data_IF_877420702505
#
_entry.id   IF_877420702505
#
_cell.length_a   1.000
_cell.length_b   1.000
_cell.length_c   1.000
_cell.angle_alpha   90.00
_cell.angle_beta   90.00
_cell.angle_gamma   90.00
#
_symmetry.space_group_name_H-M   'P 1'
#
loop_
_entity.id
_entity.type
_entity.pdbx_description
1 polymer ?
#
# COMPACT_ATOMS: atom_id res chain seq x y z
N UNK A 1 -7.16 15.79 -34.40
CA UNK A 1 -7.75 14.86 -33.19
C UNK A 1 -6.11 14.46 -32.86
N UNK A 2 -5.34 14.94 -32.25
CA UNK A 2 -3.85 14.18 -31.78
C UNK A 2 -4.56 12.95 -30.91
N UNK A 3 -4.08 11.70 -31.83
CA UNK A 3 -4.65 10.62 -30.24
C UNK A 3 -3.24 10.48 -29.38
N UNK A 4 -3.57 10.83 -28.10
CA UNK A 4 -2.46 9.96 -27.51
C UNK A 4 -2.36 8.61 -27.56
N UNK A 5 -1.08 8.46 -27.12
CA UNK A 5 -0.74 7.50 -27.61
C UNK A 5 0.12 6.72 -26.60
N UNK A 6 0.34 7.63 -25.42
CA UNK A 6 1.00 7.14 -24.39
C UNK A 6 0.37 7.95 -22.89
N UNK A 7 0.42 7.53 -21.72
CA UNK A 7 0.63 8.12 -20.93
C UNK A 7 1.71 7.71 -19.72
N UNK A 8 2.03 8.73 -19.20
CA UNK A 8 3.76 8.91 -18.38
C UNK A 8 2.40 8.97 -16.76
N UNK A 9 3.06 8.32 -16.07
CA UNK A 9 2.83 8.33 -14.80
C UNK A 9 4.16 8.18 -13.94
N UNK A 10 4.21 8.87 -12.38
CA UNK A 10 4.66 8.67 -11.42
C UNK A 10 5.31 7.85 -11.02
N UNK A 11 6.12 7.09 -10.13
CA UNK A 11 5.95 6.03 -9.50
C UNK A 11 4.56 6.24 -8.52
N UNK A 12 4.06 5.15 -8.29
CA UNK A 12 2.50 4.81 -7.84
C UNK A 12 2.70 4.31 -6.13
N UNK A 13 4.31 4.02 -5.73
CA UNK A 13 4.24 3.08 -4.43
C UNK A 13 3.88 4.52 -3.52
N UNK A 14 3.26 3.58 -2.17
CA UNK A 14 3.12 4.61 -0.84
C UNK A 14 4.63 5.10 -0.71
N UNK A 15 3.98 6.58 -0.41
CA UNK A 15 4.52 7.68 -0.04
C UNK A 15 5.06 7.89 1.57
N UNK A 16 6.27 8.03 1.88
CA UNK A 16 7.00 8.00 3.37
C UNK A 16 6.69 9.54 3.30
N UNK A 17 8.23 10.12 3.99
CA UNK A 17 8.63 10.82 4.28
C UNK A 17 8.13 12.31 3.08
N UNK A 18 7.82 13.26 3.34
CA UNK A 18 7.44 14.67 2.35
C UNK A 18 6.98 14.29 1.47
N UNK A 19 6.05 13.39 1.52
CA UNK A 19 4.98 13.24 0.27
C UNK A 19 5.45 12.63 -0.88
N UNK A 20 7.04 12.39 -1.22
CA UNK A 20 7.44 12.56 -2.36
C UNK A 20 7.33 10.72 -2.97
N UNK A 21 6.35 10.93 -4.26
CA UNK A 21 6.57 9.42 -4.79
C UNK A 21 7.91 8.64 -5.21
N UNK A 22 8.91 9.07 -4.72
CA UNK A 22 10.37 8.60 -4.50
C UNK A 22 10.64 8.33 -3.23
N UNK A 23 9.84 8.55 -2.16
CA UNK A 23 10.38 8.21 -1.05
C UNK A 23 9.18 7.70 -0.69
N UNK A 24 9.20 6.01 -1.27
CA UNK A 24 8.72 5.44 -0.98
C UNK A 24 8.75 4.04 0.48
N UNK A 25 7.96 3.50 0.76
CA UNK A 25 8.26 2.33 1.85
C UNK A 25 7.98 0.80 1.70
N UNK A 26 7.70 0.85 -0.12
CA UNK A 26 8.02 -0.11 -1.19
C UNK A 26 8.26 0.30 -2.42
N UNK A 27 9.26 -0.59 -3.05
CA UNK A 27 9.99 -0.48 -4.64
C UNK A 27 8.45 -1.81 -5.41
N UNK A 28 7.57 -2.38 -4.76
CA UNK A 28 6.14 -2.69 -4.98
C UNK A 28 5.46 -2.50 -4.63
N UNK A 29 5.14 -2.27 -3.49
CA UNK A 29 3.77 -2.00 -2.96
C UNK A 29 2.94 -0.66 -3.87
N UNK A 30 1.60 -0.70 -4.06
CA UNK A 30 1.03 0.14 -4.35
C UNK A 30 0.31 1.41 -3.45
N UNK A 31 0.32 2.38 -3.95
CA UNK A 31 -0.38 3.65 -2.79
C UNK A 31 -1.96 3.33 -2.43
N UNK A 32 -1.95 3.57 -1.18
CA UNK A 32 -3.29 3.38 -0.20
C UNK A 32 -4.29 4.19 -1.05
N UNK A 33 -3.42 5.44 -1.09
CA UNK A 33 -4.04 6.85 -1.58
C UNK A 33 -5.05 6.88 -2.64
N UNK A 34 -4.71 6.08 -3.77
CA UNK A 34 -4.89 6.07 -5.12
C UNK A 34 -6.19 5.19 -5.16
N UNK A 35 -6.53 4.52 -4.48
CA UNK A 35 -7.65 3.07 -4.32
C UNK A 35 -9.24 4.10 -4.17
N UNK A 36 -10.02 3.62 -5.14
CA UNK A 36 -10.77 4.52 -5.52
C UNK A 36 -11.68 3.96 -4.86
N UNK A 37 -12.63 5.19 -3.77
CA UNK A 37 -13.34 4.42 -2.50
C UNK A 37 -15.03 4.64 -3.31
N UNK A 38 -15.48 5.35 -4.37
CA UNK A 38 -16.59 4.95 -4.99
C UNK A 38 -16.52 3.27 -5.32
N UNK A 39 -15.39 2.90 -5.90
CA UNK A 39 -15.17 1.83 -6.36
C UNK A 39 -16.03 0.61 -5.16
N UNK A 40 -15.03 1.41 -3.66
CA UNK A 40 -15.07 0.21 -2.65
C UNK A 40 -16.73 0.38 -2.46
N UNK A 41 -17.45 1.49 -2.34
CA UNK A 41 -18.96 1.49 -1.97
C UNK A 41 -19.46 0.44 -3.05
N UNK A 42 -19.10 0.91 -4.48
CA UNK A 42 -20.35 0.04 -5.37
C UNK A 42 -20.42 -1.59 -4.75
N UNK A 43 -18.66 -1.74 -4.82
CA UNK A 43 -18.49 -3.42 -4.31
C UNK A 43 -19.13 -3.39 -2.48
N UNK A 44 -19.63 -2.68 -2.05
CA UNK A 44 -20.49 -2.76 -0.72
C UNK A 44 -19.39 -3.02 0.75
N UNK A 45 -18.24 -2.53 0.20
CA UNK A 45 -17.14 -2.80 0.92
C UNK A 45 -17.12 -1.08 1.83
N UNK A 46 -18.04 -0.31 1.33
CA UNK A 46 -17.69 0.61 2.06
C UNK A 46 -19.38 1.28 1.92
N UNK A 47 -19.76 2.37 2.72
CA UNK A 47 -21.16 2.77 2.29
C UNK A 47 -20.73 4.39 1.89
N UNK A 48 -21.58 5.03 1.26
CA UNK A 48 -21.50 6.31 0.83
C UNK A 48 -21.56 7.54 1.60
N UNK A 49 -22.31 7.38 3.19
CA UNK A 49 -22.38 7.90 4.54
C UNK A 49 -21.08 7.56 5.06
N UNK A 50 -20.51 6.93 5.07
CA UNK A 50 -19.27 6.61 5.95
C UNK A 50 -17.70 7.72 4.33
N UNK A 51 -18.14 7.53 3.69
CA UNK A 51 -16.89 8.41 2.71
C UNK A 51 -17.33 9.80 2.88
N UNK A 52 -18.57 10.18 2.73
CA UNK A 52 -18.86 11.71 2.95
C UNK A 52 -18.77 12.18 4.34
N UNK A 53 -18.68 11.32 5.27
CA UNK A 53 -18.38 11.91 7.14
C UNK A 53 -16.86 12.05 6.98
N UNK A 54 -15.78 12.12 6.10
CA UNK A 54 -14.62 12.51 5.64
C UNK A 54 -14.24 13.41 5.62
N UNK A 55 -13.52 14.57 6.04
CA UNK A 55 -12.89 15.63 5.36
C UNK A 55 -12.16 15.52 4.24
N UNK A 56 -11.70 15.62 3.12
CA UNK A 56 -10.69 15.52 1.74
C UNK A 56 -9.95 16.86 1.40
N UNK A 57 -10.12 17.94 2.51
CA UNK A 57 -9.98 19.33 1.85
C UNK A 57 -10.94 20.52 1.40
N UNK A 58 -10.59 21.21 1.20
CA UNK A 58 -11.68 22.46 1.07
C UNK A 58 -10.93 22.78 -0.73
N UNK A 59 -9.82 23.14 -1.07
CA UNK A 59 -9.63 23.26 -2.24
C UNK A 59 -9.56 21.79 -3.20
N UNK A 60 -10.02 21.89 -4.45
CA UNK A 60 -10.27 20.27 -4.69
C UNK A 60 -8.73 20.59 -6.13
N UNK A 61 -7.73 21.28 -5.82
CA UNK A 61 -6.67 21.40 -6.72
C UNK A 61 -5.47 21.50 -5.82
N UNK A 62 -5.98 21.32 -4.47
CA UNK A 62 -4.50 20.49 -3.73
C UNK A 62 -4.49 19.38 -2.92
N UNK A 63 -3.88 18.90 -2.42
CA UNK A 63 -4.11 17.10 -2.02
C UNK A 63 -3.93 17.68 -0.01
N UNK A 64 -4.69 17.53 0.31
CA UNK A 64 -4.93 18.11 2.09
C UNK A 64 -4.47 16.88 2.45
N UNK A 65 -3.12 16.39 2.63
CA UNK A 65 -2.32 15.05 3.14
C UNK A 65 -3.01 15.01 4.77
N UNK A 66 -3.06 15.05 5.39
CA UNK A 66 -3.43 15.68 6.52
C UNK A 66 -4.69 15.28 6.87
N UNK A 67 -5.59 15.38 6.18
CA UNK A 67 -7.24 14.97 6.20
C UNK A 67 -7.01 13.92 5.94
N UNK A 68 -6.12 13.22 4.54
CA UNK A 68 -6.47 11.97 3.75
C UNK A 68 -5.89 10.88 5.05
N UNK A 69 -4.43 11.16 5.84
CA UNK A 69 -4.45 10.31 6.48
C UNK A 69 -4.97 10.27 7.64
N UNK A 70 -6.04 10.74 8.39
CA UNK A 70 -6.73 10.78 9.19
C UNK A 70 -7.54 10.13 8.99
N UNK A 71 -8.41 10.19 7.87
CA UNK A 71 -9.35 9.26 7.39
C UNK A 71 -9.19 7.97 6.19
N UNK A 72 -8.12 8.06 5.63
CA UNK A 72 -8.04 6.90 4.67
C UNK A 72 -8.24 5.27 5.17
N UNK A 73 -6.67 5.79 6.18
CA UNK A 73 -6.88 3.99 6.76
C UNK A 73 -7.91 3.66 7.29
N UNK A 74 -8.75 4.83 8.44
CA UNK A 74 -9.73 4.15 9.21
C UNK A 74 -11.45 3.39 7.99
N UNK A 75 -11.28 3.76 7.05
CA UNK A 75 -12.11 3.42 6.03
C UNK A 75 -11.17 2.26 5.40
N UNK A 76 -10.13 2.22 4.92
CA UNK A 76 -9.72 0.47 4.77
C UNK A 76 -9.82 -0.52 5.79
N UNK A 77 -9.68 0.44 6.92
CA UNK A 77 -10.28 -0.82 8.01
C UNK A 77 -11.00 -1.30 7.99
N UNK A 78 -12.63 -0.45 7.58
CA UNK A 78 -13.87 -0.69 7.49
C UNK A 78 -13.95 -1.57 6.18
N UNK A 79 -13.30 -1.36 5.44
CA UNK A 79 -13.06 -2.54 4.07
C UNK A 79 -12.75 -3.86 4.33
N UNK A 80 -11.88 -3.66 4.88
CA UNK A 80 -10.91 -5.00 5.35
C UNK A 80 -11.91 -6.14 5.94
N UNK A 81 -12.50 -5.50 7.22
CA UNK A 81 -13.99 -5.99 8.11
C UNK A 81 -15.39 -6.53 7.06
N UNK A 82 -15.14 -6.12 6.16
CA UNK A 82 -16.44 -6.52 5.59
C UNK A 82 -15.99 -7.33 4.28
N UNK A 83 -15.19 -7.30 3.57
CA UNK A 83 -14.62 -7.75 2.31
C UNK A 83 -13.14 -9.04 2.90
N UNK A 84 -12.63 -8.86 3.69
CA UNK A 84 -11.30 -9.89 3.80
C UNK A 84 -12.06 -11.49 3.48
N UNK A 85 -12.89 -11.73 4.48
CA UNK A 85 -13.62 -13.18 4.35
C UNK A 85 -14.03 -13.60 2.95
N UNK A 86 -15.00 -12.92 2.53
CA UNK A 86 -15.23 -12.87 1.11
C UNK A 86 -14.62 -12.70 0.43
N UNK A 87 -13.65 -12.10 0.30
CA UNK A 87 -12.30 -12.36 -0.95
C UNK A 87 -11.30 -13.17 -0.57
N UNK A 88 -11.62 -13.93 0.13
CA UNK A 88 -10.45 -15.08 1.19
C UNK A 88 -9.55 -15.87 -0.43
N UNK A 89 -10.31 -16.11 -0.82
CA UNK A 89 -9.90 -17.03 -2.12
C UNK A 89 -8.99 -16.19 -3.14
N UNK A 90 -9.47 -14.83 -3.34
CA UNK A 90 -8.65 -14.05 -4.10
C UNK A 90 -7.73 -13.66 -3.34
N UNK A 91 -7.66 -13.09 -2.02
CA UNK A 91 -6.40 -12.45 -1.26
C UNK A 91 -5.44 -13.57 -1.25
N UNK A 92 -5.28 -14.91 -1.35
CA UNK A 92 -4.59 -16.14 -1.17
C UNK A 92 -4.51 -16.06 -2.47
N UNK A 93 -4.71 -16.17 -3.50
CA UNK A 93 -4.40 -15.99 -5.09
C UNK A 93 -3.19 -14.75 -5.22
N UNK A 94 -3.55 -13.21 -4.84
CA UNK A 94 -3.06 -12.45 -4.54
C UNK A 94 -1.84 -12.67 -3.82
N UNK A 95 -1.59 -13.03 -2.91
CA UNK A 95 -0.82 -13.70 -1.83
C UNK A 95 0.51 -14.48 -2.65
N UNK A 96 -0.08 -15.48 -3.62
CA UNK A 96 0.70 -16.13 -3.99
C UNK A 96 1.29 -15.80 -5.06
N UNK A 97 0.88 -14.97 -6.16
CA UNK A 97 1.62 -14.35 -7.23
C UNK A 97 2.84 -12.96 -6.80
N UNK A 98 2.49 -12.58 -5.95
CA UNK A 98 3.46 -11.68 -4.79
C UNK A 98 4.04 -12.22 -3.67
N UNK A 99 4.45 -13.61 -3.81
CA UNK A 99 4.70 -13.80 -2.58
C UNK A 99 6.52 -13.28 -2.24
N UNK A 100 7.28 -13.17 -3.26
CA UNK A 100 8.43 -12.37 -3.26
C UNK A 100 8.62 -11.26 -2.50
N UNK A 101 7.61 -10.30 -2.34
CA UNK A 101 7.89 -9.08 -1.71
C UNK A 101 6.06 -8.61 -0.75
N UNK A 102 5.01 -9.10 -0.56
CA UNK A 102 4.42 -9.05 0.06
C UNK A 102 4.04 -9.67 1.24
N UNK A 103 4.74 -10.36 1.67
CA UNK A 103 4.48 -11.34 2.69
C UNK A 103 5.73 -9.88 3.72
N UNK A 104 7.08 -9.70 3.71
CA UNK A 104 7.58 -8.70 4.00
C UNK A 104 7.46 -7.57 3.34
N UNK A 105 6.85 -6.72 3.09
CA UNK A 105 5.74 -5.57 2.77
C UNK A 105 4.56 -5.13 4.06
N UNK A 106 3.89 -6.03 4.07
CA UNK A 106 2.41 -6.58 5.10
C UNK A 106 3.23 -6.35 6.53
N UNK A 107 3.87 -7.15 6.31
CA UNK A 107 5.09 -7.13 8.39
C UNK A 107 5.19 -5.93 8.49
N UNK A 108 6.61 -5.39 7.97
CA UNK A 108 6.94 -3.72 7.67
C UNK A 108 6.16 -2.88 8.05
N UNK A 109 4.94 -3.05 7.23
CA UNK A 109 3.98 -1.68 7.99
C UNK A 109 3.01 -2.09 9.29
N UNK A 110 2.54 -3.18 9.38
CA UNK A 110 2.25 -4.00 10.37
C UNK A 110 3.51 -3.01 11.76
N UNK A 111 4.62 -3.75 11.67
CA UNK A 111 5.63 -2.99 12.48
C UNK A 111 5.60 -1.71 12.81
N UNK A 112 5.68 -0.81 11.44
CA UNK A 112 5.74 0.23 11.34
C UNK A 112 4.49 1.26 12.14
N UNK A 113 3.99 0.63 12.07
CA UNK A 113 2.25 1.36 13.05
C UNK A 113 2.27 0.53 14.76
N UNK A 114 2.96 -0.60 14.85
CA UNK A 114 3.06 -1.26 16.20
C UNK A 114 4.23 0.19 16.84
N UNK A 115 5.41 0.68 16.54
CA UNK A 115 6.69 1.31 16.66
C UNK A 115 6.00 2.76 16.24
N UNK A 116 4.91 2.79 15.58
CA UNK A 116 4.53 4.32 16.20
C UNK A 116 5.26 5.04 15.14
N UNK A 117 5.13 4.32 13.84
CA UNK A 117 5.54 5.14 12.58
C UNK A 117 7.20 5.39 12.27
N UNK A 118 7.37 5.37 13.24
CA UNK A 118 9.41 5.20 13.53
C UNK A 118 9.90 4.69 12.49
N UNK A 119 10.82 5.42 11.66
CA UNK A 119 12.34 4.35 10.92
C UNK A 119 12.51 3.22 11.47
N UNK A 120 12.23 2.30 10.84
CA UNK A 120 13.29 0.77 11.32
C UNK A 120 14.28 0.72 11.75
N UNK A 121 15.24 1.76 11.49
CA UNK A 121 16.34 1.88 12.59
C UNK A 121 16.47 2.23 14.10
N UNK A 122 15.45 2.58 14.37
CA UNK A 122 15.29 3.01 15.39
C UNK A 122 13.97 2.20 16.43
N UNK A 123 13.58 0.99 15.73
CA UNK A 123 12.84 0.68 16.86
C UNK A 123 13.44 -0.18 17.63
N UNK A 124 12.77 -0.29 18.93
CA UNK A 124 13.37 -0.60 20.44
C UNK A 124 13.73 -1.93 20.34
N UNK A 125 13.05 -2.69 19.99
CA UNK A 125 13.69 -4.51 19.57
C UNK A 125 14.41 -5.25 18.39
N UNK A 126 15.75 -4.73 19.00
CA UNK A 126 16.85 -5.40 18.32
C UNK A 126 16.63 -6.48 17.24
N UNK A 127 15.86 -7.38 17.54
CA UNK A 127 15.93 -8.69 17.38
C UNK A 127 14.90 -8.84 15.78
N UNK A 128 14.06 -8.28 15.72
CA UNK A 128 12.99 -7.44 15.04
C UNK A 128 13.48 -6.61 13.43
N UNK A 129 14.33 -5.69 14.47
CA UNK A 129 15.22 -4.70 13.41
C UNK A 129 16.47 -5.31 13.06
N UNK A 130 16.68 -6.44 13.42
CA UNK A 130 18.08 -6.73 12.22
C UNK A 130 17.40 -8.07 12.15
N UNK A 131 16.22 -8.46 12.04
CA UNK A 131 15.58 -10.14 11.50
C UNK A 131 16.73 -11.34 12.17
N UNK A 132 17.07 -11.00 13.17
CA UNK A 132 18.36 -12.18 13.60
C UNK A 132 17.90 -13.34 13.61
N UNK A 133 16.15 -13.92 13.78
CA UNK A 133 15.91 -15.02 13.41
C UNK A 133 14.43 -14.93 12.46
N UNK A 134 13.72 -16.72 12.19
CA UNK A 134 12.67 -16.91 11.07
C UNK A 134 11.84 -16.71 12.83
N UNK A 135 12.14 -17.37 13.82
CA UNK A 135 11.25 -17.37 14.53
C UNK A 135 10.71 -15.98 15.29
N UNK A 136 11.76 -15.13 15.32
CA UNK A 136 11.23 -13.36 15.73
C UNK A 136 10.25 -13.30 14.51
N UNK A 137 10.81 -12.99 13.39
CA UNK A 137 10.10 -12.55 12.39
C UNK A 137 8.45 -13.70 12.40
N UNK A 138 8.12 -14.47 12.57
CA UNK A 138 6.84 -15.13 12.67
C UNK A 138 6.32 -14.69 13.75
N UNK A 139 6.96 -14.70 15.06
CA UNK A 139 6.08 -13.92 16.49
C UNK A 139 5.76 -13.15 16.27
N UNK A 140 6.21 -11.91 15.70
CA UNK A 140 5.72 -10.63 14.89
C UNK A 140 4.33 -10.91 14.19
N UNK A 141 4.71 -11.73 13.27
CA UNK A 141 3.67 -11.99 12.03
C UNK A 141 2.32 -12.66 12.74
N UNK A 142 2.63 -13.37 14.08
CA UNK A 142 1.82 -13.87 14.74
C UNK A 142 0.81 -12.67 15.26
N UNK A 143 1.56 -12.11 16.57
CA UNK A 143 1.37 -10.84 17.36
C UNK A 143 0.18 -9.70 16.39
N UNK A 144 0.91 -9.89 15.12
CA UNK A 144 0.23 -8.33 14.74
C UNK A 144 -0.36 -8.95 13.10
N UNK A 145 -0.94 -10.25 13.34
CA UNK A 145 -1.89 -10.57 12.26
C UNK A 145 -2.92 -9.80 11.67
N UNK A 146 -3.71 -9.30 12.91
CA UNK A 146 -4.65 -7.71 12.28
C UNK A 146 -4.13 -7.34 10.94
N UNK A 147 -2.96 -6.30 11.61
CA UNK A 147 -2.73 -5.21 10.53
C UNK A 147 -1.68 -6.01 9.95
N UNK A 148 -0.66 -6.83 9.78
CA UNK A 148 -0.32 -7.71 8.52
C UNK A 148 -1.92 -7.95 7.76
N UNK A 149 -3.04 -8.70 7.92
CA UNK A 149 -3.83 -9.26 6.96
C UNK A 149 -4.51 -7.68 6.57
N UNK A 150 -4.72 -6.58 7.03
CA UNK A 150 -4.93 -5.19 6.73
C UNK A 150 -3.86 -4.46 5.83
N UNK A 151 -2.62 -4.64 5.76
CA UNK A 151 -2.05 -4.22 4.72
C UNK A 151 -1.77 -4.97 3.27
N UNK A 152 -2.12 -6.32 3.41
CA UNK A 152 -2.04 -7.07 2.51
C UNK A 152 -3.28 -6.90 1.62
N UNK A 153 -4.33 -7.01 2.32
CA UNK A 153 -5.73 -6.55 1.63
C UNK A 153 -6.24 -5.22 1.22
N UNK A 154 -5.20 -4.30 1.73
CA UNK A 154 -5.01 -3.15 1.00
C UNK A 154 -4.19 -3.23 -0.39
N UNK A 155 -3.23 -3.60 -0.13
CA UNK A 155 -2.71 -4.41 -1.48
C UNK A 155 -3.18 -4.80 -2.33
N UNK A 156 -4.23 -5.64 -1.77
CA UNK A 156 -4.94 -6.69 -3.18
C UNK A 156 -6.15 -5.58 -3.64
N UNK A 157 -6.57 -4.41 -2.71
CA UNK A 157 -7.34 -3.72 -3.18
C UNK A 157 -6.98 -2.76 -4.54
N UNK A 158 -6.00 -2.42 -4.23
CA UNK A 158 -4.95 -1.17 -5.22
C UNK A 158 -4.40 -2.23 -6.67
N UNK A 159 -4.03 -3.45 -6.31
CA UNK A 159 -3.90 -4.26 -7.53
C UNK A 159 -4.80 -4.47 -8.47
N UNK A 160 -6.11 -4.81 -7.62
CA UNK A 160 -7.37 -5.15 -8.20
C UNK A 160 -7.77 -3.71 -9.20
N UNK A 161 -7.75 -2.47 -8.51
CA UNK A 161 -8.35 -1.18 -9.23
C UNK A 161 -7.46 -1.07 -10.25
N UNK A 162 -6.26 -1.41 -10.07
CA UNK A 162 -4.74 -0.56 -10.95
C UNK A 162 -5.03 -1.96 -12.24
N UNK A 163 -5.37 -3.11 -12.22
CA UNK A 163 -4.88 -4.24 -13.04
C UNK A 163 -6.44 -3.38 -14.01
N UNK A 164 -7.34 -3.79 -13.56
CA UNK A 164 -8.51 -2.93 -14.21
C UNK A 164 -8.68 -1.75 -15.12
N UNK A 165 -7.68 -0.89 -14.34
CA UNK A 165 -8.19 0.81 -14.83
C UNK A 165 -6.63 0.30 -16.33
N UNK A 166 -5.72 -0.51 -15.87
CA UNK A 166 -4.78 -0.77 -16.77
C UNK A 166 -5.62 -1.63 -18.32
N UNK A 167 -6.25 -2.53 -18.25
CA UNK A 167 -6.67 -3.39 -18.72
C UNK A 167 -7.60 -2.27 -19.82
N UNK A 168 -8.36 -1.12 -19.41
CA UNK A 168 -8.93 -0.35 -19.92
C UNK A 168 -8.07 0.47 -20.76
N UNK A 169 -7.76 1.44 -20.33
CA UNK A 169 -6.30 2.42 -20.70
C UNK A 169 -5.83 1.07 -21.60
N UNK A 170 -5.35 0.05 -21.61
CA UNK A 170 -4.92 -0.48 -23.21
C UNK A 170 -6.09 -0.96 -24.19
N UNK A 171 -6.85 -0.94 -23.90
CA UNK A 171 -8.11 -1.34 -24.54
C UNK A 171 -8.63 -0.16 -24.99
N UNK A 172 -8.04 0.90 -24.68
CA UNK A 172 -8.37 2.36 -26.04
C UNK A 172 -7.12 2.33 -26.87
N UNK A 173 -6.06 1.65 -26.60
CA UNK A 173 -4.89 1.54 -27.34
C UNK A 173 -3.99 2.50 -26.84
N UNK A 174 -4.05 2.86 -25.60
CA UNK A 174 -3.32 3.92 -24.93
C UNK A 174 -2.39 2.85 -24.12
N UNK A 175 -0.64 3.32 -24.28
CA UNK A 175 0.60 2.64 -23.20
C UNK A 175 0.39 3.05 -22.28
N UNK A 176 1.08 2.62 -21.38
CA UNK A 176 1.28 3.73 -19.68
C UNK A 176 2.63 3.21 -20.14
N UNK A 177 3.52 4.08 -19.44
CA UNK A 177 5.29 4.72 -19.18
C UNK A 177 5.05 4.67 -17.50
N UNK A 178 5.96 3.72 -17.35
CA UNK A 178 5.89 3.94 -15.43
C UNK A 178 7.33 5.11 -15.23
N UNK A 179 7.18 4.77 -14.06
CA UNK A 179 8.63 5.76 -13.87
C UNK A 179 9.19 5.18 -12.43
N UNK A 180 10.70 4.63 -12.67
CA UNK A 180 11.20 3.58 -11.28
C UNK A 180 11.84 4.74 -10.48
N UNK A 181 11.92 5.56 -9.11
CA UNK A 181 13.03 5.63 -8.16
C UNK A 181 14.22 4.97 -8.57
N UNK A 182 15.29 6.04 -9.07
CA UNK A 182 16.66 5.58 -8.80
C UNK A 182 17.21 4.81 -7.71
N UNK A 183 17.22 5.34 -6.39
CA UNK A 183 17.25 4.86 -5.36
C UNK A 183 16.07 4.38 -4.29
N UNK A 184 16.08 3.78 -3.55
CA UNK A 184 15.36 3.15 -2.61
C UNK A 184 15.39 3.55 -1.08
N UNK A 185 14.30 4.46 -0.62
CA UNK A 185 14.57 4.51 0.51
C UNK A 185 14.67 3.70 1.57
N UNK A 186 15.81 4.52 2.40
CA UNK A 186 16.24 3.89 3.76
C UNK A 186 15.20 2.59 4.65
N UNK A 187 14.39 3.39 4.59
CA UNK A 187 13.16 3.68 5.35
C UNK A 187 12.39 2.69 4.78
N UNK A 188 12.31 1.74 4.31
CA UNK A 188 11.58 1.12 3.07
C UNK A 188 11.39 -0.90 4.21
N UNK A 189 10.49 -1.57 3.49
CA UNK A 189 10.28 -2.91 3.45
C UNK A 189 11.82 -3.65 2.52
N UNK A 190 11.88 -3.20 1.52
CA UNK A 190 12.94 -3.58 0.56
C UNK A 190 14.39 -3.41 1.28
N UNK A 191 14.59 -2.40 2.31
CA UNK A 191 15.68 -2.36 2.64
C UNK A 191 16.28 -3.02 3.81
N UNK A 192 14.73 -3.21 4.76
CA UNK A 192 14.71 -3.98 5.87
C UNK A 192 14.86 -5.49 5.72
N UNK A 193 14.00 -5.78 4.64
CA UNK A 193 14.21 -7.13 4.23
C UNK A 193 15.46 -7.75 3.87
N UNK A 194 15.85 -7.14 3.17
CA UNK A 194 17.16 -7.23 2.35
C UNK A 194 18.09 -6.74 2.57
N UNK A 195 19.06 -6.06 3.52
CA UNK A 195 20.06 -5.13 4.05
C UNK A 195 20.90 -5.09 3.08
N UNK A 196 21.99 -6.51 2.65
CA UNK A 196 22.53 -7.10 2.45
C UNK A 196 22.74 -6.31 0.55
N UNK A 197 21.81 -6.16 0.25
CA UNK A 197 21.50 -5.68 -1.37
C UNK A 197 21.92 -4.32 -1.51
N UNK A 198 22.21 -3.51 -0.03
CA UNK A 198 21.60 -1.99 -0.29
C UNK A 198 23.07 -1.58 0.67
N UNK A 199 24.00 -0.79 0.08
CA UNK A 199 25.11 -0.09 0.62
C UNK A 199 25.25 1.22 1.31
#
# INVERSE_FOLDING_TARGET
VYKRQAWQLLPLGPTSYGDSPYQSFSSFAGNPYFIDLDLLVKDKLLTRAEVNACGWGDDPRYVDYGKIYASRFTLLEKAKTRGFTRDREAVAAFERENERWLPNYALFMALKRHFGMKSWTEWDDEDIRCRTSSEVIERYRAELREDVELFTYIQFLFFRQWEALKAYIHSLGIRIIGDLPIYVAMDSADVWAEPEMFQ
#
